data_IF_214063308116
#
_entry.id   IF_214063308116
#
_cell.length_a   1.000
_cell.length_b   1.000
_cell.length_c   1.000
_cell.angle_alpha   90.00
_cell.angle_beta   90.00
_cell.angle_gamma   90.00
#
_symmetry.space_group_name_H-M   'P 1'
#
loop_
_entity.id
_entity.type
_entity.pdbx_description
1 polymer ?
#
# COMPACT_ATOMS: atom_id res chain seq x y z
N UNK A 1 -4.10 -5.19 17.84
CA UNK A 1 -2.86 -5.42 17.64
C UNK A 1 -2.46 -4.05 17.43
N UNK A 2 -2.54 -3.14 16.03
CA UNK A 2 -2.13 -1.73 15.84
C UNK A 2 -1.78 -0.93 16.94
N UNK A 3 -3.15 -0.62 17.49
CA UNK A 3 -3.32 0.09 18.79
C UNK A 3 -2.69 -0.29 19.79
N UNK A 4 -2.88 -1.48 20.63
CA UNK A 4 -2.05 -2.22 21.79
C UNK A 4 -0.19 -2.02 21.52
N UNK A 5 0.07 -2.07 20.20
CA UNK A 5 1.66 -2.16 19.63
C UNK A 5 2.16 -0.39 20.11
N UNK A 6 0.98 0.59 19.54
CA UNK A 6 1.24 1.96 19.26
C UNK A 6 1.84 2.24 20.75
N UNK A 7 0.86 2.18 21.60
CA UNK A 7 0.61 2.03 23.10
C UNK A 7 1.95 1.87 23.67
N UNK A 8 1.80 0.65 23.38
CA UNK A 8 3.17 0.52 24.58
C UNK A 8 4.67 0.97 23.60
N UNK A 9 4.73 1.19 22.78
CA UNK A 9 5.96 1.55 22.12
C UNK A 9 5.91 3.23 22.86
N UNK A 10 4.58 3.82 23.03
CA UNK A 10 4.76 5.36 23.46
C UNK A 10 5.05 5.14 24.69
N UNK A 11 5.08 4.16 25.73
CA UNK A 11 4.87 3.65 27.18
C UNK A 11 6.05 3.53 27.37
N UNK A 12 7.01 2.94 26.45
CA UNK A 12 8.40 2.61 26.53
C UNK A 12 9.03 4.09 25.93
N UNK A 13 8.78 4.55 24.80
CA UNK A 13 9.65 5.65 24.76
C UNK A 13 9.30 6.75 26.13
N UNK A 14 8.65 6.89 26.34
CA UNK A 14 7.96 7.58 27.66
C UNK A 14 8.84 7.08 28.92
N UNK A 15 9.30 5.74 29.22
CA UNK A 15 10.16 5.40 30.04
C UNK A 15 11.52 5.78 29.93
N UNK A 16 12.14 5.68 28.59
CA UNK A 16 13.93 5.77 28.36
C UNK A 16 13.61 7.63 28.16
N UNK A 17 12.77 8.07 27.87
CA UNK A 17 13.16 9.94 27.75
C UNK A 17 12.85 10.02 29.76
N UNK A 18 12.59 9.60 30.31
CA UNK A 18 12.51 9.94 31.73
C UNK A 18 14.11 8.98 32.17
N UNK A 19 14.02 8.09 31.81
CA UNK A 19 15.74 7.19 31.95
C UNK A 19 16.92 8.40 31.62
N UNK A 20 16.54 9.28 30.82
CA UNK A 20 17.59 10.47 30.25
C UNK A 20 17.44 11.69 30.93
N UNK A 21 16.39 11.61 31.53
CA UNK A 21 16.50 13.25 31.90
C UNK A 21 16.44 12.89 34.09
N UNK A 22 16.20 11.59 34.61
CA UNK A 22 16.51 11.04 35.57
C UNK A 22 17.75 9.99 35.31
N UNK A 23 18.84 9.71 34.94
CA UNK A 23 19.55 8.49 35.03
C UNK A 23 19.61 7.89 35.94
N UNK A 24 19.39 6.44 36.19
CA UNK A 24 19.59 5.24 37.18
C UNK A 24 20.63 5.73 38.17
N UNK A 25 20.48 5.51 39.33
CA UNK A 25 22.05 5.86 39.87
C UNK A 25 23.01 4.40 40.03
N UNK A 26 24.37 4.17 39.47
CA UNK A 26 24.71 2.60 39.72
C UNK A 26 24.67 2.05 41.09
N UNK A 27 24.13 1.30 41.47
CA UNK A 27 24.18 0.40 42.84
C UNK A 27 25.58 0.24 43.01
N UNK A 28 26.12 0.89 44.08
CA UNK A 28 27.02 0.79 45.25
C UNK A 28 27.48 -0.63 45.28
N UNK A 29 28.83 -0.68 44.64
CA UNK A 29 28.83 -2.55 45.29
C UNK A 29 28.53 -2.69 46.95
N UNK A 30 27.86 -3.63 47.59
CA UNK A 30 27.49 -4.06 48.74
C UNK A 30 28.66 -4.05 49.29
N UNK A 31 29.43 -3.08 50.00
CA UNK A 31 30.57 -3.83 50.73
C UNK A 31 29.98 -4.58 52.53
N UNK A 32 30.50 -5.29 51.95
CA UNK A 32 30.72 -6.42 53.39
C UNK A 32 31.11 -5.84 54.48
N UNK A 33 29.79 -5.38 55.50
CA UNK A 33 30.13 -4.83 56.89
C UNK A 33 31.22 -5.80 57.34
N UNK A 34 32.20 -5.21 57.95
CA UNK A 34 33.24 -5.83 58.81
C UNK A 34 33.44 -4.83 60.08
N UNK A 35 33.17 -5.72 61.13
CA UNK A 35 33.07 -5.06 62.27
C UNK A 35 34.86 -4.77 62.57
N UNK A 36 34.62 -3.17 63.10
CA UNK A 36 36.12 -2.52 63.40
C UNK A 36 37.20 -1.55 62.17
N UNK A 37 35.64 -1.44 61.03
CA UNK A 37 36.84 -0.31 60.19
C UNK A 37 35.98 1.01 60.11
N UNK A 38 36.72 2.13 60.86
CA UNK A 38 36.15 3.27 61.25
C UNK A 38 35.57 3.92 59.79
N UNK A 39 35.92 3.77 58.20
CA UNK A 39 34.97 3.92 56.72
C UNK A 39 33.52 3.10 56.31
N UNK A 40 33.31 1.77 57.66
CA UNK A 40 32.40 1.24 57.15
C UNK A 40 31.23 1.79 57.73
N UNK A 41 30.82 2.96 56.72
CA UNK A 41 29.34 3.55 56.85
C UNK A 41 28.13 2.59 57.19
N UNK A 42 27.14 3.03 57.76
CA UNK A 42 25.85 2.87 58.35
C UNK A 42 25.19 2.18 57.06
N UNK A 43 24.64 1.36 57.31
CA UNK A 43 23.53 0.51 57.17
C UNK A 43 23.14 1.36 55.41
N UNK A 44 22.37 -0.02 54.83
CA UNK A 44 21.72 0.37 53.57
C UNK A 44 20.21 1.07 53.42
N UNK A 45 19.98 2.10 53.18
CA UNK A 45 19.03 3.02 53.51
C UNK A 45 17.73 3.03 52.96
N UNK A 46 16.83 1.79 53.11
CA UNK A 46 15.61 1.82 52.24
C UNK A 46 14.45 2.96 51.80
N UNK A 47 15.04 4.28 52.83
CA UNK A 47 14.32 5.31 52.27
C UNK A 47 14.69 5.71 50.88
N UNK A 48 16.20 6.08 50.27
CA UNK A 48 16.32 6.49 49.01
C UNK A 48 15.54 6.19 47.88
N UNK A 49 15.00 4.98 47.89
CA UNK A 49 14.82 3.81 46.43
C UNK A 49 13.37 4.52 46.31
N UNK A 50 12.69 4.80 47.59
CA UNK A 50 11.21 5.59 47.85
C UNK A 50 11.51 6.98 47.33
N UNK A 51 12.36 7.74 47.73
CA UNK A 51 12.24 9.25 47.02
C UNK A 51 12.65 9.08 45.38
N UNK A 52 12.94 8.73 44.88
CA UNK A 52 13.57 8.13 43.72
C UNK A 52 12.48 7.96 43.21
N UNK A 53 11.58 6.92 42.82
CA UNK A 53 9.97 6.62 42.67
C UNK A 53 9.53 7.39 42.37
N UNK A 54 9.14 7.71 43.95
CA UNK A 54 8.28 9.39 43.97
C UNK A 54 8.45 10.38 42.87
N UNK A 55 9.93 11.09 42.68
CA UNK A 55 10.13 12.01 42.04
C UNK A 55 9.79 11.31 40.47
N UNK A 56 10.33 10.32 40.36
CA UNK A 56 10.17 9.40 38.75
C UNK A 56 8.49 10.36 38.11
N UNK A 57 7.57 9.15 39.13
CA UNK A 57 6.02 9.81 39.32
C UNK A 57 5.96 10.69 38.66
N UNK A 58 6.42 12.04 39.44
CA UNK A 58 5.71 13.34 39.73
C UNK A 58 6.15 13.87 37.96
N UNK A 59 7.31 13.33 37.73
CA UNK A 59 9.06 13.72 35.91
C UNK A 59 7.18 12.89 35.03
N UNK A 60 7.20 11.69 35.13
CA UNK A 60 6.06 11.47 34.26
C UNK A 60 4.95 11.75 33.79
N UNK A 61 3.90 12.49 35.27
CA UNK A 61 3.01 13.47 34.96
C UNK A 61 3.16 14.41 34.26
N UNK A 62 4.14 15.07 34.64
CA UNK A 62 5.08 16.78 33.86
C UNK A 62 5.12 16.13 32.33
N UNK A 63 5.83 15.17 32.13
CA UNK A 63 6.02 14.67 30.44
C UNK A 63 4.85 14.58 29.64
N UNK A 64 3.67 13.64 30.30
CA UNK A 64 2.35 13.32 29.79
C UNK A 64 1.65 15.04 29.56
N UNK A 65 2.06 15.68 30.20
CA UNK A 65 1.03 17.22 30.37
C UNK A 65 2.02 17.77 29.38
N UNK A 66 3.12 17.29 28.79
CA UNK A 66 3.65 18.25 27.62
C UNK A 66 4.79 19.24 28.41
N UNK A 67 4.68 19.54 29.79
CA UNK A 67 5.61 20.58 30.61
C UNK A 67 7.11 20.64 30.35
N UNK A 68 7.40 19.67 29.75
CA UNK A 68 9.16 19.24 29.75
C UNK A 68 9.16 19.27 27.95
N UNK A 69 8.26 19.61 27.12
CA UNK A 69 8.71 19.60 25.58
C UNK A 69 10.17 20.12 25.61
N UNK A 70 9.72 21.37 25.61
CA UNK A 70 11.04 22.11 25.27
C UNK A 70 12.32 21.94 25.77
N UNK A 71 12.68 21.17 26.72
CA UNK A 71 14.00 20.98 27.53
C UNK A 71 14.76 19.62 26.68
N UNK A 72 16.21 20.29 26.76
CA UNK A 72 17.34 19.62 25.76
C UNK A 72 17.18 18.31 26.36
N UNK A 73 17.19 17.40 25.78
CA UNK A 73 18.18 15.91 26.10
C UNK A 73 19.01 15.43 25.25
N UNK A 74 20.31 14.68 25.06
CA UNK A 74 20.82 13.79 24.28
C UNK A 74 20.49 12.65 24.38
N UNK A 75 20.04 12.04 23.13
CA UNK A 75 19.38 10.67 22.34
C UNK A 75 20.54 10.42 21.57
N UNK A 76 20.87 8.77 21.81
CA UNK A 76 21.31 8.01 21.08
C UNK A 76 20.46 7.39 19.81
N UNK A 77 20.87 8.36 18.23
CA UNK A 77 20.03 7.57 17.38
C UNK A 77 20.99 6.83 16.17
N UNK A 78 20.08 5.81 16.07
CA UNK A 78 20.89 5.15 15.05
C UNK A 78 21.04 5.44 13.63
N UNK A 79 22.12 5.96 13.30
CA UNK A 79 22.76 6.90 11.79
C UNK A 79 22.12 6.22 11.20
N UNK A 80 21.17 6.23 10.22
CA UNK A 80 21.06 5.54 8.87
C UNK A 80 21.96 6.32 7.56
N UNK A 81 22.79 7.01 8.13
CA UNK A 81 23.90 7.79 7.43
C UNK A 81 25.02 6.99 6.67
N UNK A 82 24.58 6.03 5.51
CA UNK A 82 25.33 5.55 4.51
C UNK A 82 25.29 5.39 3.31
N UNK A 83 24.13 6.81 2.55
CA UNK A 83 23.98 6.54 1.25
C UNK A 83 24.81 7.35 0.65
N UNK A 84 25.51 8.42 1.30
CA UNK A 84 26.48 9.10 0.62
C UNK A 84 27.92 8.53 -0.13
N UNK A 85 28.07 7.24 0.22
CA UNK A 85 29.35 6.78 -0.30
C UNK A 85 28.79 6.00 -1.44
N UNK A 86 27.35 5.33 -1.80
CA UNK A 86 27.59 4.93 -3.52
C UNK A 86 27.35 5.51 -4.89
N UNK A 87 27.07 6.83 -4.01
CA UNK A 87 27.04 7.55 -6.03
C UNK A 87 28.27 7.48 -6.83
N UNK A 88 29.82 7.08 -6.31
CA UNK A 88 30.59 6.68 -7.34
C UNK A 88 30.99 5.78 -8.10
N UNK A 89 29.82 4.52 -7.52
CA UNK A 89 30.24 3.06 -8.08
C UNK A 89 29.27 2.34 -9.32
N UNK A 90 28.03 3.64 -9.37
CA UNK A 90 27.20 3.05 -10.69
C UNK A 90 27.30 3.36 -11.55
N UNK A 91 28.49 2.92 -12.27
CA UNK A 91 28.78 3.62 -13.98
C UNK A 91 28.67 2.10 -14.48
N UNK A 92 28.52 0.73 -14.08
CA UNK A 92 28.71 -0.25 -14.64
C UNK A 92 27.99 -1.07 -14.07
N UNK A 93 26.35 -1.42 -14.64
CA UNK A 93 25.65 -2.74 -15.17
C UNK A 93 25.13 -3.47 -14.36
N UNK A 94 25.41 -2.98 -12.57
CA UNK A 94 24.94 -4.36 -11.45
C UNK A 94 24.03 -3.28 -11.02
N UNK A 95 22.74 -3.05 -11.48
CA UNK A 95 22.06 -2.69 -10.13
C UNK A 95 20.96 -3.60 -9.55
N UNK A 96 20.99 -4.83 -9.88
CA UNK A 96 20.36 -5.95 -9.28
C UNK A 96 21.04 -6.09 -8.02
N UNK A 97 22.27 -6.64 -7.87
CA UNK A 97 23.04 -6.95 -7.18
C UNK A 97 23.24 -6.49 -6.16
N UNK A 98 23.39 -4.87 -6.27
CA UNK A 98 23.98 -4.14 -5.52
C UNK A 98 22.94 -3.71 -4.61
N UNK A 99 21.73 -3.79 -4.48
CA UNK A 99 20.91 -3.91 -3.54
C UNK A 99 20.82 -4.96 -2.39
N UNK A 100 21.03 -6.35 -2.97
CA UNK A 100 20.82 -7.51 -1.98
C UNK A 100 22.55 -7.77 -1.30
N UNK A 101 23.34 -6.86 -2.00
CA UNK A 101 24.59 -6.95 -1.28
C UNK A 101 24.98 -5.94 -0.65
N UNK A 102 24.20 -4.61 -0.01
CA UNK A 102 24.09 -3.46 0.72
C UNK A 102 23.00 -3.79 2.16
N UNK A 103 22.12 -5.12 1.86
CA UNK A 103 21.14 -5.27 2.92
C UNK A 103 21.73 -6.17 3.65
N UNK A 104 22.88 -7.14 3.24
CA UNK A 104 23.27 -7.79 3.56
C UNK A 104 24.95 -7.29 4.77
N UNK A 105 25.13 -6.55 3.61
CA UNK A 105 26.37 -5.41 4.55
C UNK A 105 26.50 -4.56 6.04
N UNK A 106 24.99 -4.07 5.41
CA UNK A 106 24.58 -3.59 6.41
C UNK A 106 24.02 -4.20 7.60
N UNK A 107 23.78 -5.16 7.56
CA UNK A 107 23.00 -6.65 8.74
C UNK A 107 24.17 -6.92 9.44
N UNK A 108 25.59 -6.64 8.68
CA UNK A 108 27.01 -7.04 9.35
C UNK A 108 28.10 -5.83 10.02
N UNK A 109 27.89 -5.05 9.61
CA UNK A 109 28.20 -4.23 10.51
C UNK A 109 27.25 -3.63 11.44
N UNK A 110 27.93 -3.33 12.73
CA UNK A 110 27.25 -2.56 14.39
C UNK A 110 26.67 -1.29 13.51
N UNK A 111 25.27 -1.38 13.34
CA UNK A 111 25.44 0.36 13.48
C UNK A 111 25.41 1.17 14.23
N UNK A 112 26.22 2.24 13.69
CA UNK A 112 26.68 3.23 14.77
C UNK A 112 25.80 4.45 15.40
N UNK A 113 25.59 4.01 16.19
CA UNK A 113 24.67 5.02 17.75
C UNK A 113 25.34 6.43 17.75
N UNK A 114 24.84 7.35 17.02
CA UNK A 114 25.02 8.84 17.39
C UNK A 114 24.60 9.56 18.30
N UNK A 115 25.43 10.07 19.17
CA UNK A 115 24.79 11.48 20.39
C UNK A 115 24.18 12.69 19.46
N UNK A 116 23.17 13.26 19.28
CA UNK A 116 22.30 13.96 19.00
C UNK A 116 21.45 14.47 20.09
N UNK A 117 21.98 16.10 20.69
CA UNK A 117 20.97 16.85 20.98
C UNK A 117 19.80 17.42 20.44
N UNK A 118 18.49 17.16 21.09
CA UNK A 118 17.45 17.04 20.84
C UNK A 118 16.39 17.63 21.67
N UNK A 119 14.92 18.11 21.16
CA UNK A 119 14.05 18.51 22.29
C UNK A 119 13.34 16.88 22.77
N UNK A 120 12.42 17.12 23.97
CA UNK A 120 12.36 16.19 24.46
C UNK A 120 11.06 15.72 23.96
N UNK A 121 10.17 16.71 22.59
CA UNK A 121 9.12 16.42 22.38
C UNK A 121 9.27 15.91 20.96
N UNK A 122 10.77 16.34 20.30
CA UNK A 122 11.19 15.53 19.39
C UNK A 122 11.68 14.61 19.34
N UNK A 123 12.84 13.79 20.72
CA UNK A 123 12.75 12.67 21.02
C UNK A 123 11.61 11.73 21.09
N UNK A 124 10.51 11.96 21.39
CA UNK A 124 10.20 11.12 22.35
C UNK A 124 9.20 10.21 20.64
N UNK A 125 8.76 11.52 19.61
CA UNK A 125 8.53 10.96 18.63
C UNK A 125 9.78 9.83 17.59
N UNK A 126 11.08 10.40 17.98
CA UNK A 126 12.27 9.27 17.29
C UNK A 126 12.17 7.80 18.08
N UNK A 127 12.39 7.84 19.54
CA UNK A 127 11.92 6.50 20.66
C UNK A 127 11.01 5.84 20.16
N UNK A 128 9.74 6.70 19.94
CA UNK A 128 8.83 6.16 19.30
C UNK A 128 8.50 4.83 18.59
N UNK A 129 8.87 5.65 17.20
CA UNK A 129 9.14 5.09 16.09
C UNK A 129 10.53 4.15 16.31
N UNK A 130 11.53 4.23 16.95
CA UNK A 130 12.45 3.01 17.00
C UNK A 130 11.95 1.96 18.14
N UNK A 131 11.43 2.00 19.25
CA UNK A 131 10.47 0.97 20.06
C UNK A 131 9.36 0.15 18.98
N UNK A 132 8.87 1.18 18.18
CA UNK A 132 7.49 0.55 17.22
C UNK A 132 8.49 -0.31 16.24
N UNK A 133 9.26 -0.12 15.60
CA UNK A 133 10.37 -1.20 14.83
C UNK A 133 10.95 -2.30 15.62
N UNK A 134 11.17 -1.85 17.05
CA UNK A 134 11.66 -3.05 18.47
C UNK A 134 10.89 -4.10 18.31
N UNK A 135 9.26 -3.61 19.05
CA UNK A 135 8.09 -4.70 19.02
C UNK A 135 7.50 -5.12 18.04
N UNK A 136 8.25 -4.71 16.21
CA UNK A 136 7.64 -5.49 15.02
C UNK A 136 8.70 -7.05 14.97
N UNK A 137 8.30 -8.11 15.50
CA UNK A 137 9.27 -9.12 15.19
C UNK A 137 8.85 -9.06 13.22
N UNK A 138 9.67 -8.87 12.85
CA UNK A 138 9.55 -8.92 11.29
C UNK A 138 9.72 -10.76 10.82
N UNK A 139 10.28 -11.89 11.98
CA UNK A 139 10.07 -13.07 11.75
C UNK A 139 8.70 -13.34 11.51
N UNK A 140 7.84 -13.44 12.47
CA UNK A 140 6.44 -13.94 12.65
C UNK A 140 5.97 -12.41 11.83
N UNK A 141 6.18 -11.83 10.91
CA UNK A 141 5.52 -10.81 10.16
C UNK A 141 5.55 -11.63 8.98
N UNK A 142 6.93 -12.02 8.73
CA UNK A 142 7.22 -12.92 7.18
C UNK A 142 6.47 -13.85 7.32
N UNK A 143 6.39 -14.83 8.55
CA UNK A 143 5.78 -16.15 8.46
C UNK A 143 4.57 -16.30 8.35
N UNK A 144 4.07 -15.23 8.98
CA UNK A 144 2.11 -14.93 8.57
C UNK A 144 1.77 -14.31 7.37
N UNK A 145 3.03 -13.74 6.55
CA UNK A 145 2.71 -13.19 5.12
C UNK A 145 2.63 -14.40 4.22
N UNK A 146 3.80 -15.40 4.22
CA UNK A 146 3.75 -16.90 3.63
C UNK A 146 2.77 -17.73 3.88
N UNK A 147 2.25 -17.23 4.96
CA UNK A 147 1.22 -18.71 5.59
C UNK A 147 -0.03 -18.03 4.78
N UNK A 148 -0.08 -16.49 4.27
CA UNK A 148 -1.51 -15.93 4.00
C UNK A 148 -1.16 -16.31 2.22
N UNK A 149 -0.01 -16.25 2.43
CA UNK A 149 0.11 -16.09 0.51
C UNK A 149 0.05 -17.87 -0.16
N UNK A 150 0.21 -18.75 0.93
CA UNK A 150 0.30 -20.11 0.96
C UNK A 150 -1.57 -20.64 0.71
N UNK A 151 -1.98 -20.09 1.94
CA UNK A 151 -3.31 -20.73 1.93
C UNK A 151 -4.48 -19.56 1.67
N UNK A 152 -4.44 -18.33 1.27
CA UNK A 152 -5.20 -17.27 0.87
C UNK A 152 -4.87 -16.70 -0.36
N UNK A 153 -3.67 -16.59 -1.03
CA UNK A 153 -3.47 -16.11 -1.70
C UNK A 153 -4.24 -16.38 -3.26
N UNK A 154 -4.30 -15.17 -3.65
CA UNK A 154 -5.56 -15.39 -5.37
C UNK A 154 -4.36 -14.51 -6.40
N UNK A 155 -4.25 -15.16 -7.55
CA UNK A 155 -3.66 -14.96 -8.79
C UNK A 155 -4.81 -15.00 -9.97
N UNK A 156 -5.02 -13.51 -10.74
CA UNK A 156 -5.92 -13.17 -11.76
C UNK A 156 -4.62 -13.10 -13.00
N UNK A 157 -4.80 -13.76 -13.58
CA UNK A 157 -4.39 -14.12 -15.15
C UNK A 157 -5.20 -13.36 -16.01
N UNK A 158 -4.69 -11.82 -16.10
CA UNK A 158 -5.37 -11.80 -17.61
C UNK A 158 -4.77 -12.16 -18.50
N UNK A 159 -6.38 -11.80 -19.96
CA UNK A 159 -5.93 -12.01 -21.34
C UNK A 159 -5.26 -13.47 -21.63
N UNK A 160 -5.30 -14.29 -20.43
CA UNK A 160 -5.31 -15.47 -20.90
C UNK A 160 -5.42 -16.57 -22.36
N UNK A 161 -6.23 -15.89 -23.11
CA UNK A 161 -6.89 -16.28 -24.44
C UNK A 161 -5.75 -15.90 -25.63
N UNK A 162 -4.81 -14.43 -25.05
CA UNK A 162 -3.59 -14.28 -26.34
C UNK A 162 -3.22 -15.54 -26.45
N UNK A 163 -2.43 -16.37 -25.01
CA UNK A 163 -1.65 -17.57 -25.21
C UNK A 163 -2.33 -18.63 -25.67
N UNK A 164 -3.40 -19.11 -25.83
CA UNK A 164 -4.27 -19.98 -26.15
C UNK A 164 -4.10 -20.39 -27.68
N UNK A 165 -3.83 -19.54 -28.64
CA UNK A 165 -3.70 -19.93 -30.09
C UNK A 165 -2.21 -20.97 -30.23
N UNK A 166 -2.66 -21.90 -31.53
CA UNK A 166 -1.73 -22.30 -32.48
C UNK A 166 -1.53 -20.71 -33.56
N UNK A 167 -0.57 -20.93 -33.67
CA UNK A 167 -0.07 -19.77 -35.21
C UNK A 167 -0.81 -20.58 -36.30
N UNK A 168 -0.61 -19.45 -37.07
CA UNK A 168 -1.43 -19.85 -38.50
C UNK A 168 0.10 -21.05 -39.17
N UNK A 169 -0.21 -22.10 -39.72
CA UNK A 169 0.19 -22.90 -40.58
C UNK A 169 1.21 -21.91 -40.91
N UNK A 170 2.66 -22.69 -41.22
CA UNK A 170 3.82 -22.03 -42.33
C UNK A 170 4.10 -20.59 -42.05
N UNK A 171 4.45 -19.76 -40.54
CA UNK A 171 5.26 -18.94 -40.08
C UNK A 171 5.45 -19.23 -38.61
N UNK A 172 7.02 -19.35 -37.88
CA UNK A 172 6.91 -19.52 -36.69
C UNK A 172 7.16 -17.89 -36.56
N UNK A 173 6.68 -17.80 -35.25
CA UNK A 173 6.81 -18.46 -33.89
C UNK A 173 5.98 -18.97 -33.03
N UNK A 174 5.31 -20.16 -33.46
CA UNK A 174 4.38 -20.89 -32.03
C UNK A 174 4.99 -21.34 -30.91
N UNK A 175 5.88 -21.62 -30.85
CA UNK A 175 7.17 -21.79 -29.60
C UNK A 175 6.68 -21.43 -28.79
N UNK A 176 6.80 -19.92 -28.50
CA UNK A 176 6.50 -18.68 -27.64
C UNK A 176 5.55 -18.59 -26.72
N UNK A 177 4.08 -19.37 -27.50
CA UNK A 177 2.90 -19.05 -26.70
C UNK A 177 2.49 -20.12 -25.64
N UNK A 178 2.65 -21.53 -26.63
CA UNK A 178 2.56 -22.61 -25.74
C UNK A 178 3.68 -22.79 -24.27
N UNK A 179 5.10 -22.23 -24.97
CA UNK A 179 5.97 -21.96 -24.14
C UNK A 179 5.80 -21.36 -22.86
N UNK A 180 4.94 -20.10 -22.55
CA UNK A 180 4.30 -19.06 -21.57
C UNK A 180 3.64 -20.51 -20.75
N UNK A 181 2.24 -20.81 -21.50
CA UNK A 181 1.48 -21.82 -21.04
C UNK A 181 2.22 -22.96 -19.84
N UNK A 182 2.98 -23.52 -20.70
CA UNK A 182 4.30 -24.62 -19.90
C UNK A 182 5.12 -24.07 -18.62
N UNK A 183 5.36 -22.72 -19.16
CA UNK A 183 5.73 -22.25 -18.02
C UNK A 183 5.19 -21.88 -16.76
N UNK A 184 4.08 -21.50 -17.06
CA UNK A 184 2.57 -20.99 -15.89
C UNK A 184 2.48 -22.27 -15.14
N UNK A 185 1.99 -23.75 -15.99
CA UNK A 185 1.79 -24.65 -15.24
C UNK A 185 2.56 -25.38 -13.80
N UNK A 186 3.52 -25.07 -13.83
CA UNK A 186 4.44 -25.62 -12.79
C UNK A 186 3.95 -24.59 -11.47
N UNK A 187 3.22 -23.41 -11.58
CA UNK A 187 3.23 -22.54 -10.61
C UNK A 187 1.57 -22.84 -10.50
N UNK A 188 0.62 -23.42 -11.15
CA UNK A 188 -1.04 -23.75 -10.92
C UNK A 188 -0.96 -25.20 -10.91
N UNK A 189 0.15 -26.05 -10.93
CA UNK A 189 -0.21 -26.96 -10.31
C UNK A 189 0.65 -27.33 -9.12
N UNK A 190 1.08 -26.32 -8.28
CA UNK A 190 2.19 -26.38 -7.02
C UNK A 190 3.57 -26.65 -7.36
N UNK A 191 4.17 -25.27 -7.02
CA UNK A 191 5.75 -25.20 -6.93
C UNK A 191 5.67 -25.09 -5.19
N UNK A 192 7.32 -24.85 -5.39
CA UNK A 192 8.01 -23.88 -3.87
C UNK A 192 8.86 -22.91 -5.11
N UNK A 193 8.26 -21.80 -5.06
CA UNK A 193 8.95 -20.13 -5.68
C UNK A 193 9.60 -19.40 -4.34
N UNK A 194 10.81 -19.44 -4.50
CA UNK A 194 11.63 -18.49 -3.88
C UNK A 194 11.91 -17.02 -3.93
N UNK A 195 11.80 -16.63 -2.79
CA UNK A 195 11.02 -14.65 -2.91
C UNK A 195 12.07 -14.65 -1.86
N UNK A 196 12.32 -12.98 -1.64
CA UNK A 196 13.35 -12.50 -0.80
C UNK A 196 12.96 -12.82 0.68
N UNK A 197 11.62 -13.14 1.26
CA UNK A 197 10.92 -13.55 2.20
C UNK A 197 11.11 -14.53 2.49
N UNK A 198 11.50 -15.70 1.83
CA UNK A 198 11.42 -17.39 1.85
C UNK A 198 10.65 -17.87 0.98
N UNK A 199 10.91 -19.67 1.07
CA UNK A 199 10.12 -20.06 -0.42
C UNK A 199 8.74 -19.49 0.08
N UNK A 200 7.91 -20.00 -0.66
CA UNK A 200 6.24 -19.98 -0.93
C UNK A 200 5.99 -20.89 -1.71
N UNK A 201 4.54 -22.02 -1.23
CA UNK A 201 4.20 -23.14 -1.83
C UNK A 201 2.96 -22.69 -2.66
N UNK A 202 2.85 -22.87 -4.08
CA UNK A 202 1.47 -22.57 -4.58
C UNK A 202 0.10 -23.56 -4.61
N UNK A 203 0.55 -24.30 -4.14
CA UNK A 203 -0.45 -25.59 -3.63
C UNK A 203 -1.62 -25.35 -3.54
N UNK A 204 -2.22 -23.91 -2.89
CA UNK A 204 -3.28 -23.16 -2.10
C UNK A 204 -3.34 -22.48 -2.45
N UNK A 205 -2.94 -21.97 -3.94
CA UNK A 205 -3.30 -20.52 -4.35
C UNK A 205 -4.33 -20.62 -5.42
N UNK A 206 -5.47 -19.52 -5.07
CA UNK A 206 -6.45 -19.40 -6.07
C UNK A 206 -6.05 -18.94 -7.98
N UNK A 207 -6.22 -19.58 -8.40
CA UNK A 207 -6.03 -19.07 -9.56
C UNK A 207 -7.23 -18.68 -10.57
N UNK A 208 -7.62 -17.58 -11.18
CA UNK A 208 -8.32 -16.93 -11.82
C UNK A 208 -7.64 -16.85 -12.81
N UNK A 209 -8.75 -17.17 -14.12
CA UNK A 209 -8.20 -16.82 -15.64
C UNK A 209 -9.03 -16.10 -16.31
N UNK A 210 -8.79 -14.79 -16.55
CA UNK A 210 -9.95 -14.11 -17.56
C UNK A 210 -8.83 -13.98 -18.77
N UNK A 211 -10.10 -13.82 -20.00
CA UNK A 211 -9.56 -13.71 -21.12
C UNK A 211 -10.96 -13.79 -22.37
N UNK A 212 -11.60 -12.44 -23.52
CA UNK A 212 -12.37 -12.45 -24.48
C UNK A 212 -12.66 -14.36 -24.97
N UNK A 213 -11.56 -14.44 -25.82
CA UNK A 213 -11.75 -16.12 -26.02
C UNK A 213 -12.49 -15.60 -27.46
N UNK A 214 -12.34 -14.38 -28.04
CA UNK A 214 -13.01 -13.98 -29.60
C UNK A 214 -12.97 -14.81 -31.08
N UNK A 215 -11.38 -15.05 -30.80
CA UNK A 215 -10.85 -15.32 -31.94
C UNK A 215 -9.93 -16.65 -31.29
N UNK A 216 -9.61 -17.14 -30.11
CA UNK A 216 -9.35 -18.81 -29.70
C UNK A 216 -10.36 -18.95 -28.67
N UNK A 217 -10.05 -20.13 -28.35
CA UNK A 217 -11.22 -21.28 -27.55
C UNK A 217 -10.57 -21.85 -26.62
N UNK A 218 -11.41 -21.93 -25.55
CA UNK A 218 -10.88 -22.36 -23.95
C UNK A 218 -9.77 -23.87 -24.74
N UNK A 219 -10.67 -24.24 -25.38
CA UNK A 219 -10.39 -25.24 -25.82
C UNK A 219 -8.53 -25.77 -26.52
N UNK A 220 -8.59 -24.16 -27.25
CA UNK A 220 -6.82 -24.20 -28.18
C UNK A 220 -5.55 -24.21 -26.89
N UNK A 221 -6.46 -23.84 -25.25
CA UNK A 221 -5.13 -24.04 -23.97
C UNK A 221 -4.48 -25.32 -24.66
N UNK A 222 -3.40 -25.77 -23.94
CA UNK A 222 -2.68 -26.94 -23.28
C UNK A 222 -3.31 -27.89 -22.90
N UNK A 223 -3.95 -29.31 -22.53
CA UNK A 223 -4.71 -29.88 -22.17
C UNK A 223 -4.49 -30.05 -20.85
N UNK A 224 -2.96 -29.88 -20.51
CA UNK A 224 -2.85 -29.72 -18.64
C UNK A 224 -3.43 -28.38 -18.50
N UNK A 225 -3.30 -27.24 -18.74
CA UNK A 225 -3.84 -26.07 -18.29
C UNK A 225 -5.12 -25.98 -17.79
N UNK A 226 -5.76 -26.79 -19.13
CA UNK A 226 -7.35 -26.97 -19.16
C UNK A 226 -8.10 -27.30 -17.82
N UNK A 227 -7.04 -28.77 -17.49
CA UNK A 227 -7.93 -29.28 -16.22
C UNK A 227 -7.26 -28.79 -15.47
N UNK A 228 -6.63 -28.12 -14.88
CA UNK A 228 -6.51 -27.20 -13.68
C UNK A 228 -7.16 -25.74 -13.75
N UNK A 229 -7.83 -25.24 -14.69
CA UNK A 229 -9.35 -24.59 -14.73
C UNK A 229 -10.88 -25.52 -15.02
N UNK A 230 -10.97 -26.04 -13.96
CA UNK A 230 -12.61 -26.92 -14.26
C UNK A 230 -13.67 -25.97 -13.85
N UNK A 231 -13.53 -24.61 -12.82
CA UNK A 231 -14.77 -24.04 -13.05
C UNK A 231 -14.55 -23.10 -14.66
N UNK A 232 -15.49 -23.16 -15.12
CA UNK A 232 -16.23 -21.81 -16.32
C UNK A 232 -17.17 -21.61 -15.93
N UNK A 233 -17.05 -20.12 -16.14
CA UNK A 233 -17.63 -19.14 -16.34
C UNK A 233 -17.68 -18.12 -17.46
N UNK A 234 -19.05 -17.88 -18.22
CA UNK A 234 -19.32 -16.90 -18.36
C UNK A 234 -19.86 -15.68 -18.28
N UNK A 235 -19.40 -14.45 -18.82
CA UNK A 235 -19.78 -13.08 -18.03
C UNK A 235 -20.55 -12.28 -19.44
N UNK A 236 -21.76 -11.82 -19.18
CA UNK A 236 -22.62 -11.40 -20.06
C UNK A 236 -22.25 -9.87 -20.27
N UNK A 237 -22.44 -9.55 -21.29
CA UNK A 237 -22.17 -8.26 -21.99
C UNK A 237 -23.08 -6.87 -20.86
N UNK A 238 -22.05 -5.86 -21.27
CA UNK A 238 -22.95 -4.72 -20.65
C UNK A 238 -23.57 -4.30 -21.44
N UNK A 239 -25.31 -3.79 -21.09
CA UNK A 239 -25.80 -3.02 -21.90
C UNK A 239 -26.07 -1.47 -21.27
N UNK A 240 -26.99 -0.87 -21.19
CA UNK A 240 -27.04 0.89 -20.80
C UNK A 240 -27.78 0.76 -19.38
N UNK A 241 -28.51 -0.14 -19.81
CA UNK A 241 -28.65 -0.37 -17.51
C UNK A 241 -27.97 -0.70 -16.88
N UNK A 242 -27.18 -1.45 -16.87
CA UNK A 242 -25.94 -2.11 -16.67
C UNK A 242 -25.11 -0.90 -16.04
N UNK A 243 -24.68 -0.01 -16.96
CA UNK A 243 -23.55 1.33 -16.77
C UNK A 243 -24.52 2.05 -16.36
N UNK A 244 -26.23 2.43 -15.99
CA UNK A 244 -26.78 3.06 -14.94
C UNK A 244 -25.85 2.72 -13.63
N UNK A 245 -26.53 1.37 -13.28
CA UNK A 245 -26.62 0.92 -12.18
C UNK A 245 -24.72 1.42 -11.97
N UNK A 246 -23.72 0.91 -12.47
CA UNK A 246 -22.24 0.78 -12.36
C UNK A 246 -21.89 2.53 -11.89
N UNK A 247 -22.92 3.22 -12.16
CA UNK A 247 -22.25 4.93 -12.09
C UNK A 247 -23.54 5.21 -10.99
N UNK A 248 -24.09 4.55 -10.43
CA UNK A 248 -25.32 4.97 -8.89
C UNK A 248 -24.72 3.78 -7.71
N UNK A 249 -24.70 2.69 -8.17
CA UNK A 249 -24.75 1.38 -6.72
C UNK A 249 -23.44 1.18 -6.35
N UNK A 250 -22.30 0.96 -7.02
CA UNK A 250 -20.72 0.39 -6.35
C UNK A 250 -20.46 1.88 -5.16
N UNK A 251 -20.55 0.87 -4.15
CA UNK A 251 -19.45 2.22 -3.31
C UNK A 251 -19.04 3.26 -3.64
N UNK A 252 -17.96 3.08 -4.60
CA UNK A 252 -17.30 4.04 -4.71
C UNK A 252 -17.46 4.06 -5.96
N UNK A 253 -18.71 4.56 -7.36
CA UNK A 253 -19.08 4.57 -8.27
C UNK A 253 -18.22 5.82 -8.66
N UNK A 254 -18.43 6.01 -10.21
CA UNK A 254 -17.76 7.42 -10.76
C UNK A 254 -18.48 8.14 -10.44
N UNK A 255 -19.78 8.86 -10.24
CA UNK A 255 -20.61 9.45 -10.13
C UNK A 255 -19.98 9.74 -8.64
N UNK A 256 -20.28 8.99 -7.86
CA UNK A 256 -19.33 9.52 -5.93
C UNK A 256 -18.12 9.89 -5.86
N UNK A 257 -17.06 9.56 -6.72
CA UNK A 257 -15.95 9.87 -7.03
C UNK A 257 -15.61 11.26 -7.00
N UNK A 258 -16.76 11.76 -8.48
CA UNK A 258 -16.29 13.35 -9.27
C UNK A 258 -16.86 13.92 -7.52
N UNK A 259 -18.30 14.02 -7.73
CA UNK A 259 -19.16 14.44 -6.02
C UNK A 259 -17.81 14.71 -4.82
N UNK A 260 -17.08 13.92 -4.46
CA UNK A 260 -16.35 13.80 -3.58
C UNK A 260 -14.86 14.59 -3.82
N UNK A 261 -14.59 14.30 -5.17
CA UNK A 261 -13.26 15.23 -5.60
C UNK A 261 -13.55 16.59 -5.80
N UNK A 262 -14.72 16.95 -6.40
CA UNK A 262 -14.87 18.59 -6.35
C UNK A 262 -15.49 19.39 -5.61
N UNK A 263 -15.94 18.51 -4.31
CA UNK A 263 -16.60 19.01 -3.29
C UNK A 263 -14.97 19.90 -2.25
N UNK A 264 -13.77 19.08 -2.91
CA UNK A 264 -12.37 19.32 -2.24
C UNK A 264 -12.45 21.35 -2.54
N UNK A 265 -13.12 21.18 -3.69
CA UNK A 265 -12.42 22.65 -4.71
C UNK A 265 -14.21 23.40 -4.35
N UNK A 266 -14.66 23.26 -3.33
CA UNK A 266 -16.57 23.59 -2.68
C UNK A 266 -17.51 23.71 -3.50
N UNK A 267 -17.44 22.79 -4.26
CA UNK A 267 -18.24 22.57 -5.61
C UNK A 267 -19.09 21.16 -5.49
N UNK A 268 -20.39 21.46 -5.47
CA UNK A 268 -21.45 20.52 -5.19
C UNK A 268 -21.92 20.02 -6.35
N UNK A 269 -21.44 18.97 -7.15
CA UNK A 269 -22.44 18.37 -7.90
C UNK A 269 -23.41 17.49 -7.90
N UNK A 270 -24.10 17.69 -8.50
CA UNK A 270 -25.53 16.79 -8.45
C UNK A 270 -26.34 16.38 -9.60
N UNK A 271 -26.40 14.89 -9.98
CA UNK A 271 -26.44 14.46 -11.11
C UNK A 271 -28.51 13.62 -10.88
N UNK A 272 -28.81 14.25 -11.69
CA UNK A 272 -30.28 13.34 -11.73
C UNK A 272 -30.47 12.60 -12.03
N UNK A 273 -31.80 11.65 -12.24
CA UNK A 273 -31.47 10.39 -12.61
C UNK A 273 -31.67 10.36 -14.50
N UNK A 274 -32.31 10.97 -15.05
CA UNK A 274 -32.30 11.11 -16.33
C UNK A 274 -31.23 11.29 -17.31
N UNK A 275 -30.30 12.27 -16.32
CA UNK A 275 -28.49 12.63 -16.61
C UNK A 275 -28.04 11.09 -16.56
N UNK A 276 -27.81 10.70 -15.73
CA UNK A 276 -27.04 8.91 -15.70
C UNK A 276 -27.48 7.89 -16.60
N UNK A 277 -29.19 8.04 -16.81
CA UNK A 277 -29.28 7.00 -18.04
C UNK A 277 -28.83 7.84 -19.12
N UNK A 278 -28.94 9.17 -19.65
CA UNK A 278 -28.15 9.57 -21.30
C UNK A 278 -27.06 9.15 -20.81
N UNK A 279 -26.15 9.48 -19.70
CA UNK A 279 -24.73 8.75 -20.04
C UNK A 279 -24.59 7.27 -20.42
N UNK A 280 -25.21 6.84 -20.03
CA UNK A 280 -25.36 5.21 -20.15
C UNK A 280 -25.33 4.98 -21.12
N UNK A 281 -26.84 5.34 -22.08
CA UNK A 281 -26.91 5.47 -23.48
C UNK A 281 -25.46 6.02 -24.31
N UNK A 282 -25.16 6.88 -23.86
CA UNK A 282 -24.34 7.51 -25.15
C UNK A 282 -22.91 6.40 -24.76
N UNK A 283 -22.91 5.77 -23.70
CA UNK A 283 -21.47 5.00 -23.36
C UNK A 283 -22.20 3.65 -24.13
N UNK A 284 -23.12 3.14 -24.00
CA UNK A 284 -23.49 1.76 -24.69
C UNK A 284 -23.57 2.22 -26.38
N UNK A 285 -24.04 3.18 -26.91
CA UNK A 285 -24.11 3.62 -28.15
C UNK A 285 -22.60 4.13 -29.27
N UNK A 286 -21.56 4.63 -28.30
CA UNK A 286 -20.59 5.00 -28.71
C UNK A 286 -19.50 3.61 -28.38
N UNK A 287 -19.68 2.15 -27.88
CA UNK A 287 -19.09 0.75 -27.78
C UNK A 287 -19.77 0.02 -29.03
N UNK A 288 -20.92 0.31 -29.36
CA UNK A 288 -21.85 -0.35 -30.31
C UNK A 288 -20.61 0.51 -31.65
N UNK A 289 -20.80 2.26 -32.07
CA UNK A 289 -20.00 2.52 -33.16
C UNK A 289 -18.89 2.52 -33.11
N UNK A 290 -17.52 2.17 -32.19
CA UNK A 290 -16.43 1.95 -31.96
C UNK A 290 -16.06 0.95 -31.65
N UNK A 291 -14.75 0.95 -31.19
CA UNK A 291 -14.14 -0.46 -30.30
C UNK A 291 -14.86 -0.77 -29.12
N UNK A 292 -15.91 -1.66 -28.65
CA UNK A 292 -16.34 -2.09 -27.06
C UNK A 292 -15.49 -2.02 -26.55
N UNK A 293 -15.33 -1.44 -25.82
CA UNK A 293 -13.75 -1.65 -24.58
C UNK A 293 -14.73 -1.36 -22.78
N UNK A 294 -16.72 -1.37 -23.24
CA UNK A 294 -16.92 -1.94 -21.57
C UNK A 294 -17.29 -0.77 -20.94
N UNK A 295 -17.45 -1.01 -19.81
CA UNK A 295 -17.67 0.04 -18.52
C UNK A 295 -16.67 0.99 -18.72
N UNK A 296 -15.31 0.32 -19.26
CA UNK A 296 -14.50 1.95 -19.00
C UNK A 296 -14.75 2.86 -20.13
N UNK A 297 -15.39 2.35 -21.07
CA UNK A 297 -15.93 4.12 -21.89
C UNK A 297 -16.57 4.87 -21.02
N UNK A 298 -17.03 4.54 -19.29
CA UNK A 298 -17.74 5.83 -19.00
C UNK A 298 -16.73 6.73 -18.31
N UNK A 299 -14.78 6.21 -18.00
CA UNK A 299 -14.33 6.93 -17.11
C UNK A 299 -13.86 8.21 -18.52
N UNK A 300 -14.10 8.15 -19.17
CA UNK A 300 -13.63 8.71 -20.61
C UNK A 300 -15.00 9.77 -21.28
N UNK A 301 -16.29 9.15 -21.10
CA UNK A 301 -17.31 9.87 -21.15
C UNK A 301 -17.40 10.85 -20.06
N UNK A 302 -17.28 10.80 -18.18
CA UNK A 302 -17.54 11.10 -17.15
C UNK A 302 -16.38 12.56 -17.36
N UNK A 303 -15.49 12.60 -17.59
CA UNK A 303 -13.99 13.11 -17.97
C UNK A 303 -14.37 14.35 -18.50
N UNK A 304 -14.77 14.02 -19.84
CA UNK A 304 -14.58 14.51 -20.92
C UNK A 304 -16.10 15.86 -20.45
N UNK A 305 -17.38 15.11 -20.01
CA UNK A 305 -18.65 15.97 -19.35
C UNK A 305 -18.40 16.96 -18.41
N UNK A 306 -17.14 16.56 -17.35
CA UNK A 306 -16.77 17.29 -16.33
C UNK A 306 -15.32 18.20 -16.74
N UNK A 307 -15.28 18.23 -18.19
CA UNK A 307 -13.94 18.72 -17.69
C UNK A 307 -13.43 19.79 -17.79
N UNK A 308 -14.91 20.94 -18.35
CA UNK A 308 -14.90 22.75 -18.11
C UNK A 308 -15.22 22.99 -16.61
N UNK A 309 -15.90 22.32 -16.11
CA UNK A 309 -16.93 22.11 -14.44
C UNK A 309 -15.03 22.20 -13.53
N UNK A 310 -14.38 21.18 -13.83
CA UNK A 310 -13.28 20.86 -13.29
C UNK A 310 -11.89 22.05 -13.80
N UNK A 311 -12.08 22.33 -14.68
CA UNK A 311 -11.16 23.34 -14.56
C UNK A 311 -11.17 25.06 -14.22
N UNK A 312 -12.66 25.79 -14.45
CA UNK A 312 -12.77 26.63 -13.42
C UNK A 312 -13.13 26.58 -12.05
N UNK A 313 -13.08 24.83 -11.32
CA UNK A 313 -13.23 24.70 -10.09
C UNK A 313 -12.16 25.64 -9.31
N UNK A 314 -11.16 25.51 -9.84
CA UNK A 314 -9.93 26.64 -8.49
C UNK A 314 -10.42 28.00 -8.33
N UNK A 315 -10.75 28.17 -9.15
CA UNK A 315 -11.69 30.12 -9.44
C UNK A 315 -12.98 30.18 -9.50
N UNK A 316 -13.87 29.20 -8.74
CA UNK A 316 -15.41 29.44 -8.63
C UNK A 316 -15.55 29.18 -7.12
N UNK A 317 -16.35 30.35 -6.54
CA UNK A 317 -17.12 30.29 -5.26
C UNK A 317 -17.77 29.22 -4.42
N UNK A 318 -17.81 28.65 -3.97
CA UNK A 318 -19.20 27.90 -3.52
C UNK A 318 -20.43 27.43 -4.30
N UNK A 319 -19.93 26.59 -5.34
CA UNK A 319 -21.49 26.34 -5.90
C UNK A 319 -22.08 24.70 -6.34
N UNK A 320 -23.35 25.07 -6.30
CA UNK A 320 -23.99 23.66 -6.93
C UNK A 320 -24.10 23.95 -8.15
N UNK A 321 -23.91 22.95 -8.76
CA UNK A 321 -23.91 22.22 -10.51
C UNK A 321 -25.06 21.10 -10.50
N UNK A 322 -25.53 21.47 -11.08
CA UNK A 322 -26.76 20.60 -11.31
C UNK A 322 -26.76 19.75 -12.71
N UNK A 323 -26.08 18.67 -12.95
CA UNK A 323 -26.18 18.11 -14.37
C UNK A 323 -27.54 16.84 -14.73
N UNK A 324 -28.07 17.37 -15.04
CA UNK A 324 -29.41 16.68 -16.07
C UNK A 324 -29.23 16.27 -17.36
N UNK A 325 -29.74 15.80 -18.22
CA UNK A 325 -30.06 15.07 -19.49
C UNK A 325 -29.73 16.23 -20.46
N UNK A 326 -30.08 17.67 -20.65
CA UNK A 326 -29.96 18.38 -21.55
C UNK A 326 -28.27 18.77 -21.26
N UNK A 327 -27.71 18.94 -20.70
CA UNK A 327 -26.38 19.06 -20.05
C UNK A 327 -25.33 18.33 -20.47
N UNK A 328 -25.87 16.73 -20.37
CA UNK A 328 -24.91 15.64 -20.83
C UNK A 328 -25.15 15.84 -22.18
N UNK A 329 -26.18 15.91 -23.17
CA UNK A 329 -26.70 15.47 -24.43
C UNK A 329 -25.84 16.89 -25.29
N UNK A 330 -25.76 17.94 -24.70
CA UNK A 330 -25.61 19.12 -25.39
C UNK A 330 -24.11 18.95 -25.24
N UNK A 331 -23.31 18.66 -24.15
CA UNK A 331 -21.89 18.40 -24.20
C UNK A 331 -21.37 16.88 -24.68
N UNK A 332 -21.65 15.76 -25.05
CA UNK A 332 -21.48 14.84 -25.73
C UNK A 332 -22.79 14.51 -26.97
N UNK A 333 -22.59 15.80 -27.59
CA UNK A 333 -23.64 15.89 -29.05
C UNK A 333 -22.58 15.88 -29.87
N UNK A 334 -21.07 16.64 -29.72
CA UNK A 334 -20.09 16.43 -30.77
C UNK A 334 -19.08 15.37 -30.74
N UNK A 335 -19.14 14.61 -29.19
CA UNK A 335 -18.55 13.31 -30.06
C UNK A 335 -19.53 12.08 -30.62
N UNK A 336 -20.45 12.22 -29.88
CA UNK A 336 -21.43 11.51 -31.36
C UNK A 336 -21.59 11.78 -32.22
N UNK A 337 -21.38 12.63 -33.02
CA UNK A 337 -21.75 12.86 -34.58
C UNK A 337 -20.23 12.82 -34.82
N UNK A 338 -19.19 13.13 -34.42
CA UNK A 338 -17.67 13.12 -35.26
C UNK A 338 -17.00 11.87 -35.05
N UNK A 339 -17.20 10.95 -35.76
CA UNK A 339 -16.51 9.62 -35.67
C UNK A 339 -14.90 9.77 -35.56
N UNK A 340 -14.19 10.47 -35.85
CA UNK A 340 -12.53 10.62 -36.10
C UNK A 340 -12.43 11.25 -34.51
N UNK A 341 -13.10 12.63 -34.19
CA UNK A 341 -12.77 12.89 -32.92
C UNK A 341 -13.06 11.57 -31.77
N UNK A 342 -13.98 10.99 -31.83
CA UNK A 342 -14.89 9.89 -30.70
C UNK A 342 -13.10 9.04 -30.51
N UNK A 343 -12.53 8.68 -31.89
CA UNK A 343 -11.56 7.70 -31.67
C UNK A 343 -9.93 8.01 -30.85
N UNK A 344 -9.99 9.58 -30.86
CA UNK A 344 -9.07 10.30 -30.25
C UNK A 344 -9.06 10.79 -28.86
N UNK A 345 -10.70 11.37 -28.85
CA UNK A 345 -10.70 11.56 -27.67
C UNK A 345 -11.49 10.71 -26.41
N UNK A 346 -12.17 9.55 -26.32
CA UNK A 346 -13.31 8.84 -25.91
C UNK A 346 -12.39 7.24 -26.34
#
# INVERSE_FOLDING_TARGET
MKKDVAQKAKENAERRVLDLLLPPQPLKPQRVYRPGDPGAGDEPSPARESAEARTREVLQEKLRKGELDSREIEVEVRDTGNTAMMQVFSSSGLEEMGLNVQEMFGRFMPQQKKRRKTTVAEALGILEQEELQNLIDMDAVVATAIERVENSGIVFLDEIDKIAGRGAPGRGPDVSREGVQRDILPIVEGCTATTKYGPVRTDHVLFMAAGAFHMTKVSDLIPELQGRFPIRVELDSLEAKEFARILREPQNSLIKQYKAMLKTEGITLDFTDDSVEAIAEICQKVNEESENIGARRLHTIMEYLLEEISFEAPDTEEATVLIDAEVVRNRLADITEDWDLTKYIL
#
